data_IF_202038993202
#
_entry.id   IF_202038993202
#
_cell.length_a   1.000
_cell.length_b   1.000
_cell.length_c   1.000
_cell.angle_alpha   90.00
_cell.angle_beta   90.00
_cell.angle_gamma   90.00
#
_symmetry.space_group_name_H-M   'P 1'
#
loop_
_entity.id
_entity.type
_entity.pdbx_description
1 polymer ?
#
# COMPACT_ATOMS: atom_id res chain seq x y z
N UNK A 1 -11.92 15.56 2.84
CA UNK A 1 -12.11 16.19 4.45
C UNK A 1 -10.53 17.22 5.05
N UNK A 2 -10.72 17.76 5.54
CA UNK A 2 -9.87 18.98 6.41
C UNK A 2 -9.61 18.12 7.93
N UNK A 3 -8.23 17.72 8.43
CA UNK A 3 -8.20 17.16 9.92
C UNK A 3 -7.76 18.57 10.65
N UNK A 4 -7.71 18.26 11.60
CA UNK A 4 -7.04 19.20 12.94
C UNK A 4 -5.54 20.09 12.78
N UNK A 5 -4.82 19.50 11.48
CA UNK A 5 -3.47 19.91 11.00
C UNK A 5 -3.78 20.63 9.98
N UNK A 6 -5.13 20.69 9.25
CA UNK A 6 -4.98 21.77 8.00
C UNK A 6 -4.76 20.58 7.02
N UNK A 7 -4.73 19.03 6.89
CA UNK A 7 -4.15 18.30 5.78
C UNK A 7 -5.54 18.18 5.41
N UNK A 8 -5.26 17.84 3.69
CA UNK A 8 -6.60 17.35 3.12
C UNK A 8 -6.49 16.06 2.61
N UNK A 9 -7.65 15.21 3.33
CA UNK A 9 -7.24 13.85 3.46
C UNK A 9 -8.49 13.34 2.57
N UNK A 10 -8.20 12.21 1.22
CA UNK A 10 -8.55 12.67 0.03
C UNK A 10 -8.83 11.02 -0.33
N UNK A 11 -7.47 10.48 0.50
CA UNK A 11 -6.98 9.20 0.65
C UNK A 11 -7.47 8.03 1.00
N UNK A 12 -8.39 7.15 0.94
CA UNK A 12 -9.18 5.83 1.69
C UNK A 12 -7.87 4.63 1.36
N UNK A 13 -7.14 3.62 1.66
CA UNK A 13 -6.70 2.43 1.67
C UNK A 13 -7.26 1.73 2.32
N UNK A 14 -8.19 0.59 1.60
CA UNK A 14 -8.81 -0.29 2.46
C UNK A 14 -7.97 -1.78 2.28
N UNK A 15 -7.78 -2.51 3.24
CA UNK A 15 -7.85 -3.94 3.40
C UNK A 15 -9.19 -4.73 3.24
N UNK A 16 -8.75 -5.34 2.36
CA UNK A 16 -10.11 -6.41 1.79
C UNK A 16 -9.89 -7.37 2.49
N UNK A 17 -9.06 -7.94 2.98
CA UNK A 17 -8.58 -8.96 3.45
C UNK A 17 -7.48 -9.33 4.52
N UNK A 18 -7.35 -9.90 5.22
CA UNK A 18 -6.60 -10.34 5.80
C UNK A 18 -5.42 -11.50 5.70
N UNK A 19 -6.01 -12.21 4.46
CA UNK A 19 -5.16 -13.69 3.79
C UNK A 19 -4.36 -13.04 2.97
N UNK A 20 -2.93 -13.72 2.94
CA UNK A 20 -2.36 -14.41 1.73
C UNK A 20 -1.85 -15.00 1.36
N UNK A 21 -1.67 -15.55 0.11
CA UNK A 21 -1.11 -16.66 -0.52
C UNK A 21 1.27 -16.58 -0.10
N UNK A 22 1.58 -15.19 0.33
CA UNK A 22 2.89 -14.98 0.35
C UNK A 22 3.21 -15.10 2.23
N UNK A 23 4.21 -15.56 2.63
CA UNK A 23 4.74 -15.36 3.76
C UNK A 23 6.23 -13.91 4.17
N UNK A 24 5.87 -13.06 3.45
CA UNK A 24 7.59 -12.42 3.61
C UNK A 24 7.51 -12.04 5.04
N UNK A 25 8.74 -12.35 5.04
CA UNK A 25 9.84 -12.05 6.30
C UNK A 25 9.02 -10.42 7.25
N UNK A 26 9.22 -9.81 6.57
CA UNK A 26 8.66 -8.50 7.14
C UNK A 26 7.17 -8.19 7.63
N UNK A 27 6.84 -9.02 7.12
CA UNK A 27 4.95 -8.73 7.38
C UNK A 27 4.41 -9.27 8.11
N UNK A 28 4.81 -10.78 7.93
CA UNK A 28 3.70 -11.49 8.89
C UNK A 28 5.21 -12.48 9.44
N UNK A 29 4.84 -13.46 10.15
CA UNK A 29 5.64 -14.98 10.84
C UNK A 29 5.08 -15.57 9.82
N UNK A 30 6.35 -16.70 10.06
CA UNK A 30 6.28 -18.09 8.94
C UNK A 30 4.72 -19.18 8.92
N UNK A 31 4.07 -18.89 9.99
CA UNK A 31 3.14 -19.89 10.54
C UNK A 31 1.82 -18.92 9.37
N UNK A 32 2.06 -17.76 9.52
CA UNK A 32 1.31 -16.90 9.22
C UNK A 32 0.84 -15.27 10.24
N UNK A 33 -0.81 -15.45 9.98
CA UNK A 33 -1.48 -14.41 11.15
C UNK A 33 -2.46 -15.33 11.42
N UNK A 34 -3.35 -15.14 12.71
CA UNK A 34 -4.46 -16.26 13.43
C UNK A 34 -5.20 -15.20 12.09
N UNK A 35 -5.92 -15.91 11.51
CA UNK A 35 -6.91 -15.60 10.51
C UNK A 35 -8.47 -14.96 11.16
N UNK A 36 -8.75 -14.06 11.14
CA UNK A 36 -10.27 -13.41 11.33
C UNK A 36 -11.33 -14.17 11.07
N UNK A 37 -12.50 -14.74 11.83
CA UNK A 37 -13.56 -15.39 10.74
C UNK A 37 -14.33 -14.52 10.24
N UNK A 38 -14.82 -15.24 9.13
CA UNK A 38 -15.28 -14.85 8.15
C UNK A 38 -16.80 -13.63 8.21
N UNK A 39 -16.84 -14.01 9.59
CA UNK A 39 -18.16 -13.54 9.84
C UNK A 39 -17.64 -11.84 10.22
N UNK A 40 -16.64 -11.58 10.71
CA UNK A 40 -15.88 -10.22 11.34
C UNK A 40 -15.24 -9.65 9.82
N UNK A 41 -14.96 -10.18 8.65
CA UNK A 41 -14.85 -9.81 7.84
C UNK A 41 -15.76 -8.89 6.96
N UNK A 42 -15.67 -7.38 6.44
CA UNK A 42 -16.35 -6.45 5.78
C UNK A 42 -16.79 -7.64 4.81
N UNK A 43 -18.16 -6.96 4.09
CA UNK A 43 -18.68 -8.13 3.48
C UNK A 43 -18.59 -6.49 1.95
N UNK A 44 -18.99 -7.26 0.61
CA UNK A 44 -18.85 -6.03 -0.35
C UNK A 44 -19.69 -5.17 -0.32
N UNK A 45 -21.10 -5.40 0.42
CA UNK A 45 -22.07 -3.98 0.22
C UNK A 45 -21.70 -3.21 1.84
N UNK A 46 -20.79 -3.57 2.81
CA UNK A 46 -20.56 -2.67 4.13
C UNK A 46 -19.50 -1.78 3.30
N UNK A 47 -18.47 -2.45 2.60
CA UNK A 47 -17.03 -1.70 2.31
C UNK A 47 -17.84 -0.73 0.80
N UNK A 48 -18.43 -0.60 0.08
CA UNK A 48 -19.61 0.00 -0.55
C UNK A 48 -19.74 1.17 -0.09
N UNK A 49 -20.83 0.99 1.44
CA UNK A 49 -21.63 1.48 2.03
C UNK A 49 -20.67 2.91 2.45
N UNK A 50 -19.80 2.32 3.03
CA UNK A 50 -18.45 3.28 4.02
C UNK A 50 -17.93 3.41 2.75
N UNK A 51 -17.36 3.31 1.77
CA UNK A 51 -16.80 4.36 0.50
C UNK A 51 -17.70 5.17 0.08
N UNK A 52 -18.96 4.93 -0.32
CA UNK A 52 -20.43 6.18 -0.61
C UNK A 52 -20.21 7.49 0.36
N UNK A 53 -20.61 6.64 1.51
CA UNK A 53 -20.34 8.18 2.47
C UNK A 53 -18.77 9.32 3.12
N UNK A 54 -17.78 7.86 2.95
CA UNK A 54 -16.43 8.88 2.52
C UNK A 54 -16.23 9.71 1.27
N UNK A 55 -16.76 8.64 0.37
CA UNK A 55 -16.92 9.90 -0.80
C UNK A 55 -17.71 11.40 -0.85
N UNK A 56 -19.14 10.96 -0.41
CA UNK A 56 -19.68 12.66 0.53
C UNK A 56 -18.83 13.55 1.41
N UNK A 57 -17.80 13.18 2.17
CA UNK A 57 -17.28 13.42 2.92
C UNK A 57 -15.87 13.65 2.48
N UNK A 58 -15.90 13.82 0.98
CA UNK A 58 -14.41 13.97 0.02
C UNK A 58 -13.28 13.27 -0.13
N UNK A 59 -13.72 11.96 0.36
CA UNK A 59 -13.05 11.13 -0.02
C UNK A 59 -12.96 10.92 -2.18
N UNK A 60 -11.92 10.59 -2.51
CA UNK A 60 -11.64 11.15 -3.88
C UNK A 60 -10.84 9.45 -5.15
N UNK A 61 -9.82 9.20 -3.99
CA UNK A 61 -9.09 8.17 -4.24
C UNK A 61 -9.30 7.00 -3.26
N UNK A 62 -9.11 5.97 -3.61
CA UNK A 62 -9.12 4.41 -3.13
C UNK A 62 -7.74 3.37 -3.38
N UNK A 63 -7.09 3.03 -2.81
CA UNK A 63 -6.71 1.83 -2.74
C UNK A 63 -6.93 0.66 -1.79
N UNK A 64 -7.44 -0.83 -3.15
CA UNK A 64 -7.26 -1.77 -2.39
C UNK A 64 -5.73 -2.62 -2.18
N UNK A 65 -5.86 -2.83 -1.04
CA UNK A 65 -4.70 -4.00 -0.48
C UNK A 65 -5.41 -4.64 0.50
N UNK A 66 -4.73 -5.55 1.14
CA UNK A 66 -4.78 -6.69 2.31
C UNK A 66 -3.79 -7.36 2.83
N UNK A 67 -4.02 -8.73 3.31
CA UNK A 67 -2.69 -9.09 2.98
C UNK A 67 -2.18 -9.06 1.34
N UNK A 68 -2.77 -10.28 0.33
CA UNK A 68 -3.42 -10.30 -0.60
C UNK A 68 -4.77 -9.70 -1.10
N UNK A 69 -5.11 -8.69 -1.91
CA UNK A 69 -6.39 -8.54 -2.39
C UNK A 69 -6.87 -9.36 -3.09
N UNK A 70 -5.99 -10.23 -4.50
CA UNK A 70 -6.11 -11.12 -5.18
C UNK A 70 -6.62 -12.83 -4.40
N UNK A 71 -6.59 -13.12 -3.58
CA UNK A 71 -6.99 -14.11 -2.89
C UNK A 71 -8.45 -14.40 -2.86
N UNK A 72 -9.01 -12.70 -2.14
CA UNK A 72 -10.32 -12.78 -2.34
C UNK A 72 -11.17 -12.40 -3.72
N UNK A 73 -12.48 -13.45 -3.54
CA UNK A 73 -13.60 -13.73 -5.07
C UNK A 73 -14.02 -12.26 -5.34
N UNK A 74 -13.79 -11.89 -6.24
CA UNK A 74 -15.28 -10.67 -7.38
C UNK A 74 -14.74 -9.37 -6.99
N UNK A 75 -13.03 -9.23 -6.95
CA UNK A 75 -12.47 -8.27 -6.75
C UNK A 75 -12.42 -7.43 -7.87
N UNK A 76 -12.34 -7.82 -9.55
CA UNK A 76 -12.82 -6.66 -10.70
C UNK A 76 -14.24 -6.32 -10.37
N UNK A 77 -15.21 -6.97 -9.90
CA UNK A 77 -16.43 -6.12 -9.59
C UNK A 77 -16.59 -5.44 -8.40
N UNK A 78 -15.10 -5.60 -7.43
CA UNK A 78 -15.96 -4.60 -6.37
C UNK A 78 -14.86 -2.89 -6.89
N UNK A 79 -13.69 -3.24 -8.09
CA UNK A 79 -13.41 -2.02 -8.57
C UNK A 79 -14.50 -1.72 -9.59
N UNK A 80 -14.87 -2.19 -10.21
CA UNK A 80 -15.97 -2.02 -10.96
C UNK A 80 -17.11 -1.04 -10.87
N UNK A 81 -17.72 -1.19 -9.44
CA UNK A 81 -18.67 -0.65 -8.28
C UNK A 81 -17.88 0.71 -7.75
N UNK A 82 -16.71 0.39 -7.41
CA UNK A 82 -16.46 1.41 -6.78
C UNK A 82 -15.56 2.75 -7.79
N UNK A 83 -15.50 2.62 -9.23
CA UNK A 83 -15.34 3.37 -10.14
C UNK A 83 -16.56 4.09 -10.55
N UNK A 84 -17.49 3.49 -10.53
CA UNK A 84 -18.93 3.74 -11.00
C UNK A 84 -19.57 4.71 -9.93
N UNK A 85 -19.02 4.93 -8.52
CA UNK A 85 -19.23 5.58 -7.58
C UNK A 85 -19.09 7.10 -7.63
N UNK A 86 -20.33 8.23 -7.41
CA UNK A 86 -20.20 9.52 -7.64
C UNK A 86 -19.23 9.77 -6.43
N UNK A 87 -18.38 10.62 -7.02
CA UNK A 87 -17.27 11.18 -5.90
C UNK A 87 -15.51 10.89 -6.19
N UNK A 88 -16.00 9.23 -6.53
CA UNK A 88 -14.72 8.34 -6.20
C UNK A 88 -13.90 9.26 -8.06
N UNK A 89 -12.57 9.68 -8.06
CA UNK A 89 -11.86 9.95 -9.14
C UNK A 89 -10.77 8.54 -9.42
N UNK A 90 -10.28 8.21 -8.27
CA UNK A 90 -9.13 7.09 -9.02
C UNK A 90 -9.17 5.77 -7.79
N UNK A 91 -9.31 4.50 -8.49
CA UNK A 91 -9.53 3.21 -7.70
C UNK A 91 -7.93 2.39 -7.83
N UNK A 92 -6.89 2.18 -7.14
CA UNK A 92 -5.91 1.65 -7.13
C UNK A 92 -5.49 0.08 -6.79
N UNK A 93 -5.05 -0.56 -7.41
CA UNK A 93 -4.43 -1.73 -6.27
C UNK A 93 -2.68 -2.08 -6.18
N UNK A 94 -2.98 -2.62 -5.25
CA UNK A 94 -1.83 -3.22 -4.33
C UNK A 94 -1.86 -4.65 -4.19
N UNK A 95 -1.03 -5.47 -4.78
CA UNK A 95 -0.64 -6.82 -5.38
C UNK A 95 0.79 -7.70 -5.23
N UNK A 96 0.96 -8.66 -5.05
CA UNK A 96 2.08 -9.22 -4.87
C UNK A 96 2.18 -10.03 -6.33
N UNK A 97 1.12 -10.00 -7.22
CA UNK A 97 1.19 -10.63 -8.63
C UNK A 97 0.99 -11.86 -9.17
N UNK A 98 0.65 -12.65 -8.04
CA UNK A 98 1.02 -14.29 -7.98
C UNK A 98 -0.11 -14.39 -8.82
N UNK A 99 -1.24 -13.76 -8.54
CA UNK A 99 -2.84 -14.34 -9.18
C UNK A 99 -3.24 -13.29 -10.02
N UNK A 100 -2.40 -12.11 -10.46
CA UNK A 100 -2.41 -11.11 -11.87
C UNK A 100 -3.16 -12.12 -12.89
N UNK A 101 -2.27 -12.36 -13.22
CA UNK A 101 -2.05 -12.66 -14.94
C UNK A 101 -3.69 -13.20 -15.22
N UNK A 102 -4.24 -13.94 -14.55
CA UNK A 102 -5.54 -14.48 -14.66
C UNK A 102 -6.87 -13.69 -14.28
N UNK A 103 -6.70 -12.50 -14.07
CA UNK A 103 -7.72 -11.63 -13.28
C UNK A 103 -7.15 -10.39 -14.24
N UNK A 104 -6.42 -9.87 -15.07
CA UNK A 104 -5.50 -9.04 -15.48
C UNK A 104 -6.33 -8.25 -16.77
N UNK A 105 -7.62 -8.67 -17.48
CA UNK A 105 -8.56 -8.60 -18.36
C UNK A 105 -9.28 -7.62 -17.52
N UNK A 106 -10.22 -8.44 -16.55
CA UNK A 106 -11.25 -8.00 -15.73
C UNK A 106 -10.50 -6.68 -14.90
N UNK A 107 -10.08 -6.49 -14.60
CA UNK A 107 -9.60 -5.26 -14.09
C UNK A 107 -9.35 -4.11 -15.05
N UNK A 108 -8.85 -4.73 -16.45
CA UNK A 108 -8.73 -2.92 -17.00
C UNK A 108 -10.01 -3.35 -17.69
N UNK A 109 -11.56 -4.00 -18.01
CA UNK A 109 -12.81 -3.90 -18.21
C UNK A 109 -13.49 -3.26 -16.79
N UNK A 110 -12.76 -3.14 -15.79
CA UNK A 110 -13.58 -2.85 -14.44
C UNK A 110 -13.03 -1.23 -14.11
N UNK A 111 -11.84 -1.00 -14.97
CA UNK A 111 -11.71 0.42 -15.37
C UNK A 111 -11.08 1.27 -13.94
N UNK A 112 -9.89 -0.08 -13.84
CA UNK A 112 -9.04 -0.17 -12.80
C UNK A 112 -7.71 0.99 -13.19
N UNK A 113 -7.20 2.24 -12.41
CA UNK A 113 -6.12 3.50 -12.98
C UNK A 113 -5.00 2.89 -12.63
N UNK A 114 -5.08 2.17 -11.98
CA UNK A 114 -3.34 1.96 -11.47
C UNK A 114 -2.90 1.06 -10.50
N UNK A 115 -1.83 -0.40 -10.68
CA UNK A 115 -1.84 -1.15 -9.98
C UNK A 115 -0.48 -0.63 -9.82
N UNK A 116 -0.13 -1.88 -8.17
CA UNK A 116 1.16 -1.50 -7.28
C UNK A 116 1.73 -2.84 -7.36
N UNK A 117 2.59 -3.35 -7.93
CA UNK A 117 3.25 -4.93 -7.82
C UNK A 117 4.15 -4.99 -7.21
N UNK A 118 3.98 -6.28 -5.78
CA UNK A 118 5.40 -5.83 -4.99
C UNK A 118 6.79 -7.08 -5.58
N UNK A 119 7.55 -6.58 -5.79
CA UNK A 119 8.59 -7.30 -5.99
C UNK A 119 10.07 -6.88 -5.86
N UNK A 120 10.66 -7.42 -4.42
CA UNK A 120 11.55 -7.01 -3.93
C UNK A 120 13.18 -7.33 -4.11
N UNK A 121 13.02 -8.30 -5.00
CA UNK A 121 14.49 -8.91 -5.99
C UNK A 121 13.98 -9.59 -7.70
N UNK A 122 15.11 -10.09 -8.33
CA UNK A 122 14.96 -10.83 -9.58
C UNK A 122 15.65 -11.78 -9.26
N UNK A 123 15.89 -12.12 -7.91
CA UNK A 123 16.97 -13.57 -7.84
C UNK A 123 15.76 -14.54 -7.15
N UNK A 124 15.89 -15.84 -7.70
CA UNK A 124 15.14 -16.62 -7.31
C UNK A 124 14.82 -17.26 -6.00
N UNK A 125 16.60 -17.62 -5.66
CA UNK A 125 16.68 -17.66 -4.40
C UNK A 125 16.64 -17.05 -2.88
N UNK A 126 16.64 -15.57 -3.04
CA UNK A 126 16.44 -14.33 -2.48
C UNK A 126 14.93 -14.42 -2.66
N UNK A 127 14.12 -14.16 -3.68
CA UNK A 127 12.69 -14.27 -3.36
C UNK A 127 11.92 -15.43 -2.79
N UNK A 128 12.83 -16.43 -2.91
CA UNK A 128 12.14 -17.79 -1.84
C UNK A 128 12.66 -17.55 -0.27
N UNK A 129 13.48 -16.49 -0.28
CA UNK A 129 13.79 -16.58 1.32
C UNK A 129 13.07 -14.99 1.84
N UNK A 130 13.09 -14.18 0.79
CA UNK A 130 12.28 -13.22 1.16
C UNK A 130 10.37 -13.39 1.19
N UNK A 131 9.90 -14.18 0.81
CA UNK A 131 8.24 -14.40 0.69
C UNK A 131 8.38 -15.79 1.05
N UNK A 132 9.06 -16.49 1.68
CA UNK A 132 9.10 -17.91 1.88
C UNK A 132 8.15 -18.80 1.09
N UNK A 133 8.19 -18.42 -0.50
CA UNK A 133 7.25 -19.09 -1.26
C UNK A 133 8.07 -19.09 -2.72
N UNK A 134 8.02 -20.00 -3.33
CA UNK A 134 8.59 -20.37 -5.04
C UNK A 134 7.76 -19.69 -6.06
N UNK A 135 7.51 -18.27 -5.97
CA UNK A 135 6.41 -17.60 -6.94
C UNK A 135 6.64 -16.65 -7.22
N UNK A 136 8.01 -16.44 -7.93
CA UNK A 136 8.42 -15.18 -8.53
C UNK A 136 8.37 -15.49 -9.97
N UNK A 137 8.24 -16.94 -10.40
CA UNK A 137 7.56 -16.40 -11.65
C UNK A 137 6.16 -16.29 -12.15
N UNK A 138 5.48 -16.78 -11.53
CA UNK A 138 3.92 -16.13 -11.43
C UNK A 138 4.07 -14.33 -11.11
N UNK A 139 5.13 -13.84 -10.32
CA UNK A 139 4.53 -12.53 -10.25
C UNK A 139 5.40 -12.03 -11.37
N UNK A 140 6.06 -12.64 -11.58
CA UNK A 140 6.63 -11.88 -13.69
C UNK A 140 5.85 -11.73 -14.36
N UNK A 141 5.24 -13.41 -14.46
CA UNK A 141 3.90 -13.19 -15.42
C UNK A 141 3.06 -12.59 -15.42
N UNK A 142 2.15 -11.80 -14.13
CA UNK A 142 1.56 -10.64 -13.58
C UNK A 142 1.60 -9.59 -14.29
N UNK A 143 3.09 -9.10 -13.87
CA UNK A 143 3.99 -8.20 -14.26
C UNK A 143 3.87 -7.93 -16.00
N UNK A 144 3.94 -9.20 -16.58
CA UNK A 144 4.23 -9.54 -17.96
C UNK A 144 2.85 -8.87 -18.75
N UNK A 145 1.80 -9.61 -18.16
CA UNK A 145 0.38 -9.49 -18.55
C UNK A 145 -0.11 -7.94 -18.50
N UNK A 146 0.30 -7.35 -16.72
CA UNK A 146 -0.03 -6.28 -16.74
C UNK A 146 0.40 -5.08 -17.16
N UNK A 147 1.88 -5.41 -18.52
CA UNK A 147 2.59 -4.00 -19.06
C UNK A 147 1.55 -4.63 -20.40
N UNK A 148 0.94 -5.05 -21.16
CA UNK A 148 -0.27 -5.10 -22.07
C UNK A 148 -1.31 -4.10 -22.30
N UNK A 149 -1.45 -3.55 -20.76
CA UNK A 149 -2.47 -2.38 -20.36
C UNK A 149 -1.84 -1.26 -20.16
N UNK A 150 -1.45 -0.35 -21.31
CA UNK A 150 -0.90 0.87 -20.94
C UNK A 150 -1.70 2.02 -20.56
N UNK A 151 -3.04 1.94 -20.57
CA UNK A 151 -4.24 2.76 -19.61
C UNK A 151 -3.52 2.31 -18.24
N UNK A 152 -3.72 1.09 -17.71
CA UNK A 152 -3.60 1.09 -16.33
C UNK A 152 -1.90 1.86 -16.23
N UNK A 153 -2.11 2.13 -15.07
CA UNK A 153 -0.72 2.96 -14.40
C UNK A 153 -0.07 1.92 -13.50
N UNK A 154 1.29 1.43 -13.95
CA UNK A 154 1.91 0.22 -13.63
C UNK A 154 3.33 0.61 -12.96
N UNK A 155 3.28 0.26 -11.53
CA UNK A 155 4.14 0.50 -10.29
C UNK A 155 4.76 -0.69 -10.02
N UNK A 156 5.99 -0.51 -9.71
CA UNK A 156 6.91 -1.71 -9.22
C UNK A 156 7.45 -1.45 -7.86
N UNK A 157 7.23 -2.02 -6.75
CA UNK A 157 7.16 -1.31 -5.08
C UNK A 157 8.31 -2.55 -4.82
N UNK A 158 9.46 -1.91 -4.33
CA UNK A 158 10.85 -3.09 -3.53
C UNK A 158 10.92 -2.03 -2.48
N UNK A 159 10.89 -3.42 -1.23
CA UNK A 159 11.19 -2.94 0.07
C UNK A 159 12.69 -3.49 -0.02
N UNK A 160 13.48 -2.26 0.33
CA UNK A 160 15.04 -2.45 0.89
C UNK A 160 15.18 -3.15 1.91
N UNK A 161 15.92 -4.08 2.06
CA UNK A 161 15.76 -5.11 3.13
C UNK A 161 17.54 -5.40 4.51
N UNK A 162 18.43 -4.32 3.70
CA UNK A 162 19.63 -4.36 4.03
C UNK A 162 20.21 -5.74 3.54
N UNK A 163 19.61 -6.83 3.19
CA UNK A 163 20.19 -8.15 2.62
C UNK A 163 21.27 -8.30 1.47
N UNK A 164 22.24 -8.44 1.78
CA UNK A 164 23.30 -8.40 0.47
C UNK A 164 22.67 -8.90 -0.87
N UNK A 165 22.04 -10.22 -0.96
CA UNK A 165 21.45 -10.95 -2.19
C UNK A 165 20.35 -10.21 -2.75
N UNK A 166 19.65 -8.91 -2.05
CA UNK A 166 18.69 -8.16 -2.65
C UNK A 166 19.79 -7.10 -3.83
N UNK A 167 19.44 -7.43 -5.23
CA UNK A 167 20.26 -6.76 -6.10
C UNK A 167 19.59 -5.95 -6.28
N UNK A 168 19.08 -4.84 -5.72
CA UNK A 168 18.47 -3.30 -5.63
C UNK A 168 18.26 -2.54 -7.11
N UNK A 169 19.95 -2.65 -7.75
CA UNK A 169 20.32 -2.52 -8.58
C UNK A 169 19.51 -2.97 -9.87
N UNK A 170 19.65 -4.49 -10.00
CA UNK A 170 18.55 -5.26 -10.88
C UNK A 170 17.01 -5.34 -11.01
N UNK A 171 16.26 -4.87 -9.80
CA UNK A 171 14.89 -3.77 -9.81
C UNK A 171 15.34 -2.83 -10.19
N UNK A 172 15.78 -1.90 -9.94
CA UNK A 172 15.95 -0.70 -10.91
C UNK A 172 15.92 -0.67 -12.17
N UNK A 173 16.51 -1.34 -12.55
CA UNK A 173 16.79 -1.65 -14.12
C UNK A 173 15.50 -2.14 -14.76
N UNK A 174 14.59 -2.79 -13.86
CA UNK A 174 13.06 -2.78 -14.50
C UNK A 174 12.75 -1.81 -14.92
N UNK A 175 13.00 -0.34 -14.79
CA UNK A 175 12.33 1.00 -15.27
C UNK A 175 12.82 1.26 -16.53
N UNK A 176 14.19 0.89 -16.79
CA UNK A 176 15.00 1.10 -17.91
C UNK A 176 14.25 0.37 -19.22
N UNK A 177 14.23 -0.52 -18.56
CA UNK A 177 13.89 -1.63 -20.20
C UNK A 177 12.15 -1.12 -20.34
N UNK A 178 11.55 -0.73 -19.36
CA UNK A 178 10.29 -0.83 -19.35
C UNK A 178 9.69 0.52 -18.94
N UNK A 179 8.46 0.77 -19.75
CA UNK A 179 7.37 1.88 -18.60
C UNK A 179 6.97 1.67 -17.50
N UNK A 180 7.36 1.45 -16.73
CA UNK A 180 7.02 1.15 -15.55
C UNK A 180 7.82 1.47 -14.34
N UNK A 181 7.03 2.58 -13.28
CA UNK A 181 8.08 3.16 -12.51
C UNK A 181 8.21 2.36 -11.04
N UNK A 182 9.90 2.64 -10.66
CA UNK A 182 10.15 1.20 -9.58
C UNK A 182 10.12 2.39 -8.66
N UNK A 183 9.48 1.89 -7.17
CA UNK A 183 9.66 2.63 -6.02
C UNK A 183 10.33 1.63 -5.01
N UNK A 184 11.20 2.66 -4.41
CA UNK A 184 11.95 2.12 -2.76
C UNK A 184 11.03 2.45 -1.92
N UNK A 185 10.74 1.48 -1.21
CA UNK A 185 9.54 2.12 0.23
C UNK A 185 10.49 1.54 1.60
N UNK A 186 11.29 2.19 2.32
CA UNK A 186 12.05 2.67 3.14
C UNK A 186 11.06 1.79 3.77
N UNK A 187 11.73 0.64 5.10
CA UNK A 187 11.27 -0.15 6.23
C UNK A 187 10.72 0.29 7.04
N UNK A 188 9.43 0.19 7.57
CA UNK A 188 8.74 0.99 8.96
C UNK A 188 8.85 0.07 10.10
N UNK A 189 8.96 0.52 11.01
CA UNK A 189 9.19 -0.67 12.02
C UNK A 189 7.96 -0.41 12.69
N UNK A 190 6.89 -1.55 12.11
CA UNK A 190 5.77 -1.84 12.59
C UNK A 190 5.44 -3.63 12.37
N UNK A 191 5.12 -4.28 13.29
CA UNK A 191 5.09 -5.73 13.40
C UNK A 191 6.50 -6.12 13.32
N UNK A 192 6.41 -7.01 12.29
CA UNK A 192 7.87 -7.95 11.85
C UNK A 192 8.76 -6.90 11.34
N UNK A 193 8.74 -5.70 11.17
CA UNK A 193 9.69 -5.09 10.56
C UNK A 193 10.38 -4.06 11.24
N UNK A 194 10.28 -4.10 12.57
CA UNK A 194 11.30 -4.17 14.12
C UNK A 194 12.40 -4.52 13.61
N UNK A 195 12.23 -5.79 13.21
CA UNK A 195 13.33 -7.05 13.13
C UNK A 195 14.63 -6.34 11.55
N UNK A 196 14.39 -5.33 11.03
CA UNK A 196 14.98 -4.96 9.95
C UNK A 196 15.26 -3.49 10.37
N UNK A 197 16.30 -4.13 9.82
CA UNK A 197 17.51 -2.25 9.83
C UNK A 197 16.83 -1.57 8.52
N UNK A 198 16.65 -2.21 7.03
CA UNK A 198 16.18 -0.99 6.26
C UNK A 198 17.48 -0.88 5.29
N UNK A 199 17.25 0.35 4.26
CA UNK A 199 17.99 1.04 3.69
C UNK A 199 17.20 2.25 4.12
N UNK A 200 18.34 3.31 3.85
CA UNK A 200 17.68 4.72 3.96
C UNK A 200 17.95 4.74 2.25
N UNK A 201 17.26 6.05 2.27
CA UNK A 201 16.81 7.21 1.17
C UNK A 201 18.12 7.27 0.25
N UNK A 202 18.90 7.91 1.42
CA UNK A 202 20.61 8.65 0.94
C UNK A 202 21.49 7.07 0.71
N UNK A 203 21.55 6.20 1.40
CA UNK A 203 22.26 5.51 1.23
C UNK A 203 22.01 4.29 0.21
N UNK A 204 20.45 4.22 -0.25
CA UNK A 204 19.94 3.77 -1.54
C UNK A 204 20.50 4.46 -2.65
N UNK A 205 20.42 6.25 -2.92
CA UNK A 205 21.14 6.56 -3.96
C UNK A 205 22.41 6.77 -4.09
N UNK A 206 23.17 5.94 -3.01
CA UNK A 206 24.43 5.95 -3.08
C UNK A 206 24.62 4.69 -3.68
N UNK A 207 23.83 3.52 -3.23
CA UNK A 207 23.75 2.01 -3.86
C UNK A 207 23.75 2.15 -5.95
N UNK A 208 22.63 2.47 -5.54
CA UNK A 208 22.21 2.60 -7.11
C UNK A 208 23.33 3.59 -8.14
N UNK A 209 24.07 4.84 -7.10
CA UNK A 209 24.03 6.00 -8.45
C UNK A 209 25.86 5.75 -8.53
N UNK A 210 26.04 4.39 -7.96
CA UNK A 210 27.58 3.76 -8.42
C UNK A 210 27.35 3.08 -9.14
N UNK A 211 26.19 2.44 -9.67
CA UNK A 211 25.61 1.30 -11.18
C UNK A 211 24.64 1.79 -12.41
N UNK A 212 24.11 3.11 -12.01
CA UNK A 212 22.81 3.36 -12.62
C UNK A 212 23.43 4.91 -13.38
N UNK A 213 23.22 5.69 -14.30
CA UNK A 213 22.90 6.58 -14.93
C UNK A 213 23.03 7.57 -13.91
N UNK A 214 22.91 8.97 -13.86
CA UNK A 214 22.65 10.15 -13.41
C UNK A 214 21.10 10.45 -13.39
N UNK A 215 21.00 10.61 -11.63
CA UNK A 215 19.69 10.54 -11.31
C UNK A 215 19.59 12.27 -11.44
N UNK A 216 18.55 12.62 -11.86
CA UNK A 216 17.86 14.20 -11.43
C UNK A 216 16.26 14.69 -10.82
N UNK A 217 16.08 15.14 -10.42
CA UNK A 217 14.97 14.92 -9.57
C UNK A 217 13.97 15.17 -10.59
N UNK A 218 12.70 14.69 -10.34
CA UNK A 218 11.44 14.68 -11.54
C UNK A 218 10.63 15.23 -11.29
N UNK A 219 10.75 16.52 -12.42
CA UNK A 219 9.26 17.50 -12.03
C UNK A 219 8.52 17.66 -13.43
N UNK A 220 7.46 17.50 -12.94
CA UNK A 220 6.02 17.00 -13.67
C UNK A 220 4.87 16.63 -12.93
N UNK A 221 4.39 16.61 -13.67
CA UNK A 221 2.67 15.90 -12.99
C UNK A 221 2.83 14.57 -11.80
N UNK A 222 2.06 14.94 -10.83
CA UNK A 222 2.08 13.87 -9.36
C UNK A 222 1.82 12.29 -10.15
N UNK A 223 2.77 11.50 -9.85
CA UNK A 223 2.82 10.18 -10.56
C UNK A 223 1.81 9.35 -9.96
N UNK A 224 1.57 9.62 -8.80
CA UNK A 224 0.35 8.79 -8.00
C UNK A 224 -0.22 9.34 -6.56
N UNK A 225 -0.74 8.94 -5.89
CA UNK A 225 -1.68 9.54 -4.51
C UNK A 225 -1.12 9.46 -3.75
N UNK A 226 0.29 9.41 -3.54
CA UNK A 226 0.99 9.59 -2.25
C UNK A 226 1.80 10.32 -2.31
N UNK A 227 2.84 10.38 -0.97
CA UNK A 227 3.75 10.47 -0.70
C UNK A 227 5.17 10.46 -2.00
N UNK A 228 5.17 10.01 -2.79
CA UNK A 228 6.41 9.16 -3.36
C UNK A 228 7.02 10.40 -4.57
N UNK A 229 8.54 10.82 -3.96
CA UNK A 229 8.96 11.68 -5.04
C UNK A 229 9.71 10.39 -5.94
N UNK A 230 9.89 10.98 -7.20
CA UNK A 230 10.53 10.76 -8.35
C UNK A 230 12.18 11.15 -9.01
N UNK A 231 12.83 10.34 -9.38
CA UNK A 231 13.77 10.60 -9.86
C UNK A 231 13.61 10.23 -11.82
N UNK A 232 14.00 10.99 -12.83
CA UNK A 232 14.57 11.08 -13.96
C UNK A 232 16.07 10.19 -13.88
N UNK A 233 15.99 8.74 -14.45
CA UNK A 233 17.36 8.78 -14.56
C UNK A 233 17.87 8.43 -16.35
N UNK A 234 18.75 8.57 -16.62
CA UNK A 234 19.13 9.25 -18.23
C UNK A 234 18.76 7.71 -18.28
N UNK A 235 18.16 7.75 -20.07
CA UNK A 235 18.05 6.32 -20.64
C UNK A 235 17.29 5.65 -20.01
N UNK A 236 16.03 5.85 -19.03
CA UNK A 236 15.14 5.11 -18.85
C UNK A 236 13.73 4.99 -19.13
N UNK A 237 13.28 4.21 -19.57
CA UNK A 237 11.42 4.27 -19.93
C UNK A 237 10.63 4.99 -18.76
N UNK A 238 11.11 4.39 -17.93
CA UNK A 238 10.21 4.57 -16.15
C UNK A 238 11.24 5.73 -15.20
N UNK A 239 10.37 5.77 -14.26
CA UNK A 239 11.23 6.19 -13.53
C UNK A 239 11.38 6.12 -12.11
N UNK A 240 12.01 6.27 -11.22
CA UNK A 240 13.05 5.65 -9.40
C UNK A 240 12.16 6.83 -8.76
N UNK A 241 11.54 5.57 -7.77
CA UNK A 241 10.60 6.71 -6.90
C UNK A 241 10.92 6.07 -5.33
N UNK A 242 10.94 7.11 -4.18
CA UNK A 242 11.30 7.24 -2.59
C UNK A 242 10.55 7.38 -2.19
N UNK A 243 9.75 5.85 -1.08
CA UNK A 243 8.71 6.67 -0.07
C UNK A 243 9.34 6.11 1.05
N UNK A 244 10.37 7.39 1.75
CA UNK A 244 11.44 7.86 2.77
C UNK A 244 10.03 7.72 4.03
N UNK A 245 9.66 7.02 4.52
CA UNK A 245 8.19 7.18 5.56
C UNK A 245 9.33 7.49 7.03
N UNK A 246 10.37 6.88 6.82
CA UNK A 246 11.36 7.16 8.42
C UNK A 246 12.22 8.22 8.32
N UNK A 247 13.36 8.29 6.99
CA UNK A 247 14.55 9.75 6.75
C UNK A 247 13.92 10.46 5.82
N UNK A 248 12.63 10.74 5.84
CA UNK A 248 11.84 11.63 5.17
C UNK A 248 10.76 12.05 5.57
N UNK A 249 10.28 12.02 6.70
CA UNK A 249 9.33 12.46 7.08
C UNK A 249 8.05 13.16 6.13
N UNK A 250 6.76 12.70 5.32
CA UNK A 250 5.67 13.45 4.70
C UNK A 250 4.81 13.31 5.90
N UNK A 251 4.81 13.28 7.16
CA UNK A 251 3.42 13.56 7.64
C UNK A 251 2.57 14.53 7.88
N UNK A 252 3.01 16.16 7.50
CA UNK A 252 2.51 17.17 7.09
C UNK A 252 1.88 17.51 6.07
N UNK A 253 2.32 16.90 5.12
CA UNK A 253 1.53 16.13 3.19
C UNK A 253 0.27 15.06 3.70
N UNK A 254 0.41 14.41 4.54
CA UNK A 254 -0.41 13.23 4.53
C UNK A 254 -1.86 13.14 4.59
N UNK A 255 -2.59 12.61 3.44
CA UNK A 255 -3.66 13.07 2.84
C UNK A 255 -4.44 11.29 3.44
N UNK A 256 -3.86 10.49 3.98
CA UNK A 256 -4.09 8.91 4.18
C UNK A 256 -4.87 8.84 5.20
N UNK A 257 -6.01 8.07 5.21
CA UNK A 257 -6.58 7.13 6.17
C UNK A 257 -6.80 5.67 5.52
N UNK A 258 -6.96 4.51 7.26
CA UNK A 258 -7.13 3.24 6.35
C UNK A 258 -8.51 2.49 7.11
N UNK A 259 -8.73 1.74 6.07
CA UNK A 259 -9.89 0.58 6.72
C UNK A 259 -9.44 -0.51 6.69
N UNK A 260 -9.07 -1.20 8.07
CA UNK A 260 -8.83 -2.83 8.30
C UNK A 260 -10.38 -3.47 7.04
N UNK A 261 -9.24 -5.10 7.08
CA UNK A 261 -10.38 -5.85 6.57
C UNK A 261 -11.69 -6.15 7.32
N UNK A 262 -11.51 -5.73 8.71
CA UNK A 262 -12.69 -5.96 9.46
C UNK A 262 -13.30 -4.66 10.22
N UNK A 263 -13.03 -3.53 9.14
CA UNK A 263 -14.01 -2.00 9.33
C UNK A 263 -13.59 -1.37 10.09
N UNK A 264 -12.24 -1.46 10.95
CA UNK A 264 -11.48 -0.84 11.78
C UNK A 264 -11.17 0.42 10.72
N UNK A 265 -11.39 1.57 11.05
CA UNK A 265 -11.35 2.85 10.74
C UNK A 265 -9.98 3.39 11.23
N UNK A 266 -8.31 3.29 10.94
CA UNK A 266 -6.66 4.26 11.35
C UNK A 266 -6.87 5.42 10.59
N UNK A 267 -6.24 6.22 11.20
CA UNK A 267 -6.23 7.28 10.99
C UNK A 267 -4.67 7.65 10.77
N UNK A 268 -3.61 6.64 11.05
CA UNK A 268 -2.09 6.78 11.06
C UNK A 268 -1.66 4.91 11.32
N UNK A 269 -0.91 5.01 10.37
CA UNK A 269 -0.44 3.49 10.21
C UNK A 269 -0.04 3.07 11.22
N UNK A 270 0.85 3.95 12.03
CA UNK A 270 1.81 3.66 13.50
C UNK A 270 0.81 3.20 15.18
N UNK A 271 -0.33 3.83 14.81
CA UNK A 271 -0.81 4.08 16.16
C UNK A 271 -2.59 3.57 16.10
N UNK A 272 -2.01 2.22 17.07
CA UNK A 272 -3.69 1.09 17.20
C UNK A 272 -4.95 2.20 17.34
N UNK A 273 -4.83 3.53 17.67
CA UNK A 273 -6.01 4.10 17.59
C UNK A 273 -6.94 4.28 16.34
N UNK A 274 -8.16 4.31 16.69
CA UNK A 274 -9.41 4.34 15.42
C UNK A 274 -10.95 4.14 15.71
N UNK A 275 -11.41 3.68 14.99
CA UNK A 275 -13.05 3.57 15.49
C UNK A 275 -13.59 2.45 14.58
N UNK A 276 -14.30 1.54 15.11
CA UNK A 276 -14.79 0.36 14.13
C UNK A 276 -16.40 0.90 13.29
N UNK A 277 -15.81 0.85 11.95
CA UNK A 277 -16.85 0.94 11.23
C UNK A 277 -17.75 -0.32 11.28
N UNK A 278 -17.55 -1.20 11.33
CA UNK A 278 -18.21 -2.43 11.19
C UNK A 278 -19.51 -2.44 12.53
N UNK A 279 -19.00 -2.14 13.51
CA UNK A 279 -20.09 -2.59 14.60
C UNK A 279 -20.91 -1.15 14.06
N UNK A 280 -20.75 0.25 14.06
CA UNK A 280 -21.69 1.43 13.67
C UNK A 280 -22.48 0.48 12.34
N UNK A 281 -22.26 -0.15 11.63
CA UNK A 281 -23.03 -0.76 10.13
C UNK A 281 -23.94 -2.30 10.83
N UNK A 282 -23.66 -2.95 11.35
CA UNK A 282 -24.23 -3.83 11.68
C UNK A 282 -25.27 -3.91 13.11
N UNK A 283 -24.86 -2.88 13.52
CA UNK A 283 -26.40 -2.59 15.00
C UNK A 283 -27.01 -1.46 13.93
N UNK A 284 -27.23 -1.12 12.59
CA UNK A 284 -28.36 -0.48 12.07
C UNK A 284 -27.98 0.94 11.89
N UNK A 285 -26.64 1.44 12.65
CA UNK A 285 -26.31 2.79 12.57
C UNK A 285 -26.83 3.42 10.87
N UNK A 286 -27.56 4.94 10.93
CA UNK A 286 -27.96 5.68 9.96
C UNK A 286 -26.46 6.38 9.44
N UNK A 287 -26.34 6.13 7.86
CA UNK A 287 -24.99 7.07 7.05
C UNK A 287 -24.67 8.17 7.91
N UNK A 288 -25.61 9.11 8.76
CA UNK A 288 -25.07 10.28 9.54
C UNK A 288 -24.21 10.07 10.62
N UNK A 289 -24.66 8.93 11.79
CA UNK A 289 -24.08 8.16 12.68
C UNK A 289 -22.70 7.51 12.28
N UNK A 290 -22.41 6.89 10.85
CA UNK A 290 -21.51 6.95 10.14
C UNK A 290 -21.14 7.92 9.89
N UNK A 291 -20.99 8.74 9.22
CA UNK A 291 -20.50 10.08 8.77
C UNK A 291 -19.94 10.73 9.93
N UNK A 292 -20.93 11.22 11.25
CA UNK A 292 -20.00 11.65 12.60
C UNK A 292 -18.64 10.54 12.98
N UNK A 293 -19.06 9.36 13.38
CA UNK A 293 -18.09 8.16 13.60
C UNK A 293 -16.42 8.90 12.89
N UNK A 294 -16.65 8.75 11.48
CA UNK A 294 -15.43 8.85 10.67
C UNK A 294 -14.85 10.11 10.56
N UNK A 295 -15.52 11.46 11.02
CA UNK A 295 -15.21 12.94 11.34
C UNK A 295 -14.43 12.63 12.56
N UNK A 296 -15.23 12.22 13.95
CA UNK A 296 -14.79 12.14 15.35
C UNK A 296 -13.16 11.17 15.58
N UNK A 297 -13.20 10.26 14.57
CA UNK A 297 -11.60 9.47 14.20
C UNK A 297 -10.74 10.47 12.99
N UNK A 298 -11.13 11.09 12.89
CA UNK A 298 -10.22 11.91 11.81
C UNK A 298 -9.74 13.41 12.50
N UNK A 299 -10.84 13.99 13.85
CA UNK A 299 -10.34 14.68 14.50
C UNK A 299 -9.08 14.28 15.47
N UNK A 300 -9.09 13.45 15.89
CA UNK A 300 -8.15 12.41 16.49
C UNK A 300 -6.70 12.07 15.40
N UNK A 301 -6.78 12.24 14.11
CA UNK A 301 -5.15 11.67 13.11
C UNK A 301 -4.38 12.53 13.92
N UNK A 302 -3.13 12.07 13.93
CA UNK A 302 -2.60 12.81 14.95
C UNK A 302 -1.56 13.22 14.12
N UNK A 303 -0.35 14.24 14.23
CA UNK A 303 0.36 15.36 13.43
C UNK A 303 0.94 14.39 12.99
N UNK A 304 1.66 13.23 13.62
CA UNK A 304 2.92 12.68 12.64
C UNK A 304 3.36 11.14 13.47
N UNK A 305 4.18 10.26 12.85
CA UNK A 305 4.85 9.11 13.29
C UNK A 305 5.99 9.52 14.06
N UNK A 306 6.15 8.56 14.77
CA UNK A 306 7.65 8.90 16.09
C UNK A 306 8.76 7.95 15.57
N UNK A 307 8.38 7.22 14.22
CA UNK A 307 9.35 6.14 13.52
C UNK A 307 10.67 6.91 13.02
N UNK A 308 11.78 6.31 14.10
CA UNK A 308 13.39 6.41 14.22
C UNK A 308 13.58 7.23 15.44
N UNK A 309 12.48 7.96 16.30
CA UNK A 309 12.92 8.24 17.39
C UNK A 309 13.45 7.19 18.66
N UNK A 310 13.82 7.05 19.24
CA UNK A 310 14.88 6.11 20.25
C UNK A 310 14.03 5.14 20.92
N UNK A 311 14.17 3.59 21.14
CA UNK A 311 13.40 3.24 21.29
C UNK A 311 12.53 2.86 22.45
N UNK A 312 12.32 4.19 23.61
CA UNK A 312 12.05 4.72 24.50
C UNK A 312 10.69 5.35 24.67
N UNK A 313 10.43 5.96 23.05
CA UNK A 313 9.43 7.16 21.73
C UNK A 313 8.18 5.52 21.36
N UNK A 314 8.82 4.43 21.41
CA UNK A 314 8.51 3.35 20.55
C UNK A 314 7.37 2.57 21.44
N UNK A 315 7.77 2.72 22.92
CA UNK A 315 6.99 1.64 23.30
C UNK A 315 5.42 2.02 24.19
N UNK A 316 5.30 3.30 23.50
CA UNK A 316 3.91 3.60 24.16
C UNK A 316 2.91 2.82 23.82
N UNK A 317 2.25 2.46 24.19
CA UNK A 317 0.56 1.42 24.39
C UNK A 317 0.06 1.33 23.39
N UNK A 318 0.08 2.76 22.84
CA UNK A 318 -0.84 3.63 21.68
C UNK A 318 -0.09 2.89 20.14
N UNK A 319 0.84 2.73 20.35
CA UNK A 319 1.45 1.85 18.84
C UNK A 319 1.06 0.83 18.42
N UNK A 320 1.14 0.54 17.00
CA UNK A 320 0.30 -0.29 16.68
C UNK A 320 1.51 -2.12 17.02
N UNK A 321 0.28 -3.05 17.36
CA UNK A 321 1.15 -3.87 17.29
C UNK A 321 0.59 -5.35 16.76
N UNK A 322 -0.48 -5.13 15.22
CA UNK A 322 -0.36 -5.80 14.33
C UNK A 322 0.30 -5.77 13.42
N UNK A 323 0.43 -7.57 12.74
CA UNK A 323 1.13 -7.24 11.59
C UNK A 323 0.54 -6.74 10.35
N UNK A 324 1.93 -6.10 9.64
CA UNK A 324 1.60 -5.88 7.69
C UNK A 324 0.06 -6.12 7.47
N UNK A 325 0.18 -7.02 7.28
CA UNK A 325 -1.27 -7.87 6.48
C UNK A 325 -2.31 -8.00 7.27
N UNK A 326 -2.00 -7.84 8.55
CA UNK A 326 -3.74 -7.10 9.37
C UNK A 326 -4.38 -5.95 9.00
N UNK A 327 -3.20 -4.73 8.74
CA UNK A 327 -3.44 -3.29 8.68
C UNK A 327 -3.65 -2.95 7.58
N UNK A 328 -3.58 -3.82 6.53
CA UNK A 328 -3.45 -3.28 5.16
C UNK A 328 -2.23 -2.45 4.42
N UNK A 329 -1.25 -3.17 4.33
CA UNK A 329 0.68 -2.42 3.62
C UNK A 329 0.30 -2.17 2.64
#
# INVERSE_FOLDING_TARGET
MIDRCGRNIDYLRISVTDRCNLRCIYCMPEEGVQHVERSLILQEEEILRICRVMAELGIRKIKLTGGEPLVRPRMPQLVEKLKNMPGIEKVTLTTNGVLLKDQMSDFARAGLDGLNISLDTLDEACSRRITRRDELGRTLEGISEAMKYPEISLKINCVPLGIPEQDLCRVALFARDHRVHVRFIEMMPIGMGKEFHGVSEEELLRILGEKLPRFSPYVGEPLGNGPCHYYDVDGFSGKIGFISAVSHKFCGECNRIRLTSQGFLKTCLQYAAGRDLREVIRSGGSDEVLKAVILEALAEKPDGHVFGGGLEKQKDDKTEKLCMAQIGG
#
